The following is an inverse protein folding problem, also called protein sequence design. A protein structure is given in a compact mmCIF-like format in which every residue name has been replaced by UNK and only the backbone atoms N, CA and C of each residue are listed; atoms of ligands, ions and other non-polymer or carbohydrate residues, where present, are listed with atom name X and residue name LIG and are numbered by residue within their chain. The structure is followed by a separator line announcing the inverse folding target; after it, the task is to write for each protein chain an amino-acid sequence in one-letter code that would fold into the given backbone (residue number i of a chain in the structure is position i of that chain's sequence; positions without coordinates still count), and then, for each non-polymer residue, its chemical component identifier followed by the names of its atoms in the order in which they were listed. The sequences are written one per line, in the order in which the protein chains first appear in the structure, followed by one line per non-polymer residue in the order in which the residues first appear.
data_IF_659733212425
#
_entry.id   IF_659733212425
#
_cell.length_a   1.000
_cell.length_b   1.000
_cell.length_c   1.000
_cell.angle_alpha   90.00
_cell.angle_beta   90.00
_cell.angle_gamma   90.00
#
_symmetry.space_group_name_H-M   'P 1'
#
loop_
_entity.id
_entity.type
_entity.pdbx_description
1 polymer ?
#
# COMPACT_ATOMS: atom_id res chain seq x y z
N UNK A 1 -24.10 5.46 20.58
CA UNK A 1 -22.62 5.57 20.73
C UNK A 1 -21.40 3.78 20.11
N UNK A 2 -22.19 3.04 20.55
CA UNK A 2 -21.68 2.00 20.42
C UNK A 2 -21.89 1.64 18.73
N UNK A 3 -22.50 2.42 18.21
CA UNK A 3 -22.70 1.11 16.78
C UNK A 3 -22.10 2.27 16.01
N UNK A 4 -21.37 3.72 16.38
CA UNK A 4 -20.51 4.10 15.25
C UNK A 4 -18.59 3.64 15.57
N UNK A 5 -18.49 3.00 16.48
CA UNK A 5 -17.22 2.42 16.93
C UNK A 5 -16.56 0.84 15.88
N UNK A 6 -18.37 0.55 15.46
CA UNK A 6 -18.06 -0.77 14.76
C UNK A 6 -17.47 -1.06 13.37
N UNK A 7 -18.06 0.41 12.93
CA UNK A 7 -18.03 1.12 11.63
C UNK A 7 -16.26 1.84 11.36
N UNK A 8 -16.20 2.26 12.33
CA UNK A 8 -14.36 2.84 12.39
C UNK A 8 -13.91 1.56 12.58
N UNK A 9 -13.88 0.76 13.16
CA UNK A 9 -13.03 -0.76 13.45
C UNK A 9 -13.43 -2.02 12.19
N UNK A 10 -13.93 -1.56 11.08
CA UNK A 10 -14.22 -2.20 10.01
C UNK A 10 -12.42 -2.47 9.62
N UNK A 11 -11.86 -3.24 9.95
CA UNK A 11 -10.17 -3.86 9.54
C UNK A 11 -9.97 -2.99 8.22
N UNK A 12 -9.08 -1.94 8.54
CA UNK A 12 -7.81 -1.74 7.48
C UNK A 12 -7.43 -3.19 6.88
N UNK A 13 -8.10 -3.28 6.21
CA UNK A 13 -7.72 -4.59 5.17
C UNK A 13 -6.63 -3.70 4.17
N UNK A 14 -5.25 -3.91 4.62
CA UNK A 14 -4.58 -3.18 3.41
C UNK A 14 -4.37 -4.84 1.95
N UNK A 15 -4.41 -3.86 1.11
CA UNK A 15 -3.80 -4.92 0.37
C UNK A 15 -2.32 -6.00 0.60
N UNK A 16 -2.60 -7.19 0.12
CA UNK A 16 -1.57 -8.26 0.42
C UNK A 16 -0.50 -8.05 -0.92
N UNK A 17 0.77 -8.01 -0.45
CA UNK A 17 1.93 -8.15 -1.62
C UNK A 17 2.22 -9.16 -2.48
N UNK A 18 1.45 -10.19 -2.29
CA UNK A 18 0.88 -11.15 -2.82
C UNK A 18 -0.50 -11.61 -3.63
N UNK A 19 -1.52 -10.09 -3.40
CA UNK A 19 -2.43 -10.25 -4.07
C UNK A 19 -2.58 -10.40 -5.88
N UNK A 20 -3.43 -10.77 -5.96
CA UNK A 20 -4.09 -10.85 -7.34
C UNK A 20 -4.72 -9.82 -7.97
N UNK A 21 -4.68 -9.58 -9.34
CA UNK A 21 -5.31 -7.93 -10.00
C UNK A 21 -6.82 -8.17 -9.01
N UNK A 22 -7.59 -8.58 -8.83
CA UNK A 22 -9.11 -8.48 -8.93
C UNK A 22 -8.88 -7.77 -7.32
N UNK A 23 -8.05 -9.27 -6.55
CA UNK A 23 -8.74 -8.47 -4.89
C UNK A 23 -7.83 -7.23 -5.05
N UNK A 24 -6.86 -6.51 -5.49
CA UNK A 24 -5.92 -5.74 -5.45
C UNK A 24 -6.92 -4.33 -6.09
N UNK A 25 -7.66 -4.63 -6.77
CA UNK A 25 -8.29 -3.59 -7.35
C UNK A 25 -10.06 -3.68 -6.47
N UNK A 26 -10.48 -4.88 -6.09
CA UNK A 26 -11.38 -4.91 -5.40
C UNK A 26 -11.06 -3.88 -4.06
N UNK A 27 -9.83 -4.14 -3.12
CA UNK A 27 -9.47 -3.52 -1.83
C UNK A 27 -9.73 -1.77 -2.10
N UNK A 28 -8.84 -1.33 -3.53
CA UNK A 28 -8.75 0.40 -3.63
C UNK A 28 -10.76 0.56 -3.96
N UNK A 29 -11.20 -0.32 -4.73
CA UNK A 29 -12.69 0.32 -5.33
C UNK A 29 -13.46 -0.02 -4.27
N UNK A 30 -13.31 -0.79 -3.01
CA UNK A 30 -14.13 -0.35 -1.41
C UNK A 30 -13.97 0.97 -0.26
N UNK A 31 -13.23 1.91 -1.56
CA UNK A 31 -12.54 3.15 -0.92
C UNK A 31 -12.95 4.02 -1.37
N UNK A 32 -13.69 3.44 -3.03
CA UNK A 32 -14.01 4.40 -4.25
C UNK A 32 -13.17 4.95 -4.83
N UNK A 33 -12.05 4.11 -4.99
CA UNK A 33 -10.67 4.27 -6.47
C UNK A 33 -10.99 3.45 -7.22
N UNK A 34 -10.83 3.52 -8.63
CA UNK A 34 -10.89 3.18 -10.13
C UNK A 34 -9.60 2.62 -10.30
N UNK A 35 -9.85 1.85 -11.36
CA UNK A 35 -8.19 1.34 -11.52
C UNK A 35 -7.19 1.96 -12.03
N UNK A 36 -7.42 3.26 -12.57
CA UNK A 36 -6.71 4.35 -12.69
C UNK A 36 -5.76 4.57 -11.98
N UNK A 37 -6.68 5.27 -11.02
CA UNK A 37 -6.14 5.97 -9.27
C UNK A 37 -5.56 4.91 -9.10
N UNK A 38 -5.92 3.55 -8.90
CA UNK A 38 -5.44 2.09 -8.43
C UNK A 38 -3.58 2.08 -8.60
N UNK A 39 -3.58 1.81 -9.89
CA UNK A 39 -2.26 2.03 -10.87
C UNK A 39 -1.70 3.55 -10.29
N UNK A 40 -2.07 4.22 -10.51
CA UNK A 40 -1.34 5.55 -9.87
C UNK A 40 -0.78 5.83 -8.21
N UNK A 41 -1.27 5.22 -7.80
CA UNK A 41 -1.25 5.07 -6.20
C UNK A 41 -0.19 4.06 -5.95
N UNK A 42 -0.12 3.12 -6.58
CA UNK A 42 0.86 2.06 -6.44
C UNK A 42 2.01 2.17 -7.28
N UNK A 43 1.87 3.51 -7.86
CA UNK A 43 3.08 4.33 -8.50
C UNK A 43 3.87 4.64 -7.28
N UNK A 44 3.56 4.40 -5.73
CA UNK A 44 4.13 5.11 -4.63
C UNK A 44 5.41 4.13 -4.53
N UNK A 45 5.49 2.73 -5.02
CA UNK A 45 5.94 2.01 -4.52
C UNK A 45 7.63 2.22 -5.49
N UNK A 46 7.61 3.55 -6.05
CA UNK A 46 8.65 3.85 -7.00
C UNK A 46 9.85 4.19 -6.03
N UNK A 47 9.47 4.56 -4.62
CA UNK A 47 10.38 4.82 -3.44
C UNK A 47 10.10 3.75 -2.47
N UNK A 48 11.58 3.48 -1.32
CA UNK A 48 11.37 3.21 -0.55
C UNK A 48 12.42 2.10 0.24
N UNK A 49 12.19 1.16 0.60
CA UNK A 49 12.88 -0.21 0.92
C UNK A 49 11.74 -1.51 1.22
N UNK A 50 11.71 -2.49 0.70
CA UNK A 50 10.88 -3.73 0.95
C UNK A 50 11.75 -4.67 1.51
N UNK A 51 11.46 -5.36 2.63
CA UNK A 51 12.20 -6.98 3.21
C UNK A 51 11.87 -8.09 2.07
N UNK A 52 13.00 -8.59 2.08
CA UNK A 52 12.77 -9.89 1.09
C UNK A 52 11.57 -11.04 1.49
N UNK A 53 11.35 -10.89 3.10
CA UNK A 53 9.95 -11.58 3.49
C UNK A 53 8.82 -11.69 2.44
N UNK A 54 8.49 -10.09 1.62
CA UNK A 54 7.62 -9.85 1.10
C UNK A 54 7.35 -10.41 -0.04
N UNK A 55 8.23 -10.59 -0.82
CA UNK A 55 8.09 -11.41 -1.92
C UNK A 55 9.04 -12.85 -2.17
N UNK A 56 9.73 -12.68 -0.99
CA UNK A 56 10.55 -14.67 -1.44
C UNK A 56 9.63 -15.62 -1.40
N UNK A 57 8.54 -15.93 -1.60
CA UNK A 57 7.21 -16.92 -2.30
C UNK A 57 7.49 -16.63 -4.01
N UNK A 58 7.63 -15.99 -4.45
CA UNK A 58 7.57 -15.45 -5.73
C UNK A 58 9.46 -16.14 -6.65
N UNK A 59 10.26 -15.52 -5.15
CA UNK A 59 11.72 -16.48 -5.98
C UNK A 59 11.89 -17.88 -5.64
N UNK A 60 11.27 -18.12 -5.05
CA UNK A 60 11.70 -19.82 -4.69
C UNK A 60 10.41 -20.94 -5.14
N UNK A 61 9.38 -20.38 -4.51
CA UNK A 61 8.12 -21.15 -4.53
C UNK A 61 6.97 -20.90 -4.88
N UNK A 62 6.90 -20.16 -5.86
CA UNK A 62 5.42 -19.44 -6.15
C UNK A 62 4.45 -20.53 -6.38
N UNK A 63 3.13 -20.38 -6.35
CA UNK A 63 1.51 -21.21 -5.82
C UNK A 63 2.37 -22.92 -5.63
N UNK A 64 3.03 -23.18 -4.65
CA UNK A 64 3.53 -24.40 -4.12
C UNK A 64 4.23 -25.05 -5.56
N UNK A 65 4.79 -24.58 -6.68
CA UNK A 65 5.22 -25.10 -7.50
C UNK A 65 6.67 -25.65 -7.48
N UNK A 66 7.53 -24.75 -6.25
CA UNK A 66 9.04 -24.96 -6.16
C UNK A 66 9.87 -25.00 -7.25
N UNK A 67 8.74 -23.81 -8.06
CA UNK A 67 9.56 -22.64 -8.90
C UNK A 67 9.34 -21.47 -8.69
N UNK A 68 10.54 -20.87 -9.70
CA UNK A 68 9.91 -18.94 -9.08
C UNK A 68 8.55 -18.52 -10.01
N UNK A 69 8.09 -17.23 -9.99
CA UNK A 69 6.82 -16.83 -10.43
C UNK A 69 7.82 -16.72 -11.83
N UNK A 70 6.69 -16.92 -12.60
CA UNK A 70 7.13 -17.28 -14.41
C UNK A 70 7.11 -15.92 -14.88
N UNK A 71 6.46 -14.96 -14.38
CA UNK A 71 5.91 -13.47 -14.77
C UNK A 71 7.49 -12.62 -14.48
N UNK A 72 8.14 -13.07 -13.98
CA UNK A 72 9.08 -12.30 -13.07
C UNK A 72 10.09 -12.50 -14.31
N UNK A 73 10.91 -11.35 -14.79
CA UNK A 73 12.20 -11.44 -15.66
C UNK A 73 13.28 -12.33 -15.01
N UNK A 74 14.10 -13.16 -15.90
CA UNK A 74 15.13 -14.47 -15.02
C UNK A 74 16.83 -13.49 -14.93
N UNK A 75 17.29 -12.23 -15.24
CA UNK A 75 18.09 -11.64 -15.53
C UNK A 75 17.85 -11.23 -13.31
N UNK A 76 16.94 -10.09 -13.19
CA UNK A 76 15.67 -9.81 -12.39
C UNK A 76 15.99 -10.07 -11.61
N UNK A 77 15.49 -11.50 -11.50
CA UNK A 77 15.52 -12.94 -10.45
C UNK A 77 16.51 -13.14 -10.00
N UNK A 78 17.58 -13.48 -10.80
CA UNK A 78 19.16 -13.58 -10.54
C UNK A 78 19.59 -12.52 -9.69
N UNK A 79 19.46 -11.08 -9.86
CA UNK A 79 19.87 -10.43 -8.93
C UNK A 79 18.89 -9.97 -7.35
N UNK A 80 17.77 -10.95 -7.59
CA UNK A 80 16.73 -10.49 -6.20
C UNK A 80 17.24 -11.51 -5.60
N UNK A 81 17.16 -12.92 -5.79
CA UNK A 81 18.21 -14.04 -5.09
C UNK A 81 19.00 -14.09 -4.52
N UNK A 82 20.40 -12.96 -5.05
CA UNK A 82 21.69 -12.31 -4.28
C UNK A 82 21.43 -11.72 -3.50
N UNK A 83 20.45 -10.54 -3.20
CA UNK A 83 20.26 -9.75 -2.49
C UNK A 83 19.58 -10.53 -1.50
N UNK A 84 18.77 -11.37 -1.35
CA UNK A 84 17.94 -12.48 -0.14
C UNK A 84 18.78 -13.42 0.24
N UNK A 85 19.90 -13.51 -0.38
CA UNK A 85 20.57 -14.84 -0.18
C UNK A 85 21.46 -14.38 1.33
N UNK A 86 20.94 -15.01 2.72
CA UNK A 86 21.68 -14.55 3.71
C UNK A 86 22.56 -15.41 3.86
N UNK A 87 23.35 -15.99 3.34
CA UNK A 87 24.64 -17.12 3.27
C UNK A 87 26.11 -15.87 2.80
N UNK A 88 25.45 -14.49 2.49
CA UNK A 88 26.67 -13.47 2.59
C UNK A 88 26.40 -11.90 3.43
N UNK A 89 25.91 -12.15 4.13
CA UNK A 89 26.01 -10.61 5.23
C UNK A 89 27.14 -10.59 5.30
N UNK A 90 27.96 -9.91 4.49
CA UNK A 90 29.41 -9.16 4.31
C UNK A 90 29.59 -8.55 3.05
N UNK A 91 29.33 -7.70 3.15
CA UNK A 91 30.33 -6.18 2.30
C UNK A 91 29.67 -6.01 1.22
N UNK A 92 29.16 -4.48 1.09
CA UNK A 92 29.06 -3.75 0.05
C UNK A 92 27.53 -3.97 -1.10
N UNK A 93 26.92 -2.36 -0.88
CA UNK A 93 27.32 -1.46 -0.40
C UNK A 93 25.54 -0.93 -0.22
N UNK A 94 26.12 -0.32 1.42
CA UNK A 94 25.08 0.74 1.85
C UNK A 94 24.57 1.79 0.76
N UNK A 95 23.44 1.81 0.87
CA UNK A 95 22.69 2.86 0.01
C UNK A 95 23.21 4.35 0.84
N UNK A 96 23.82 5.10 -0.41
CA UNK A 96 24.48 6.21 -0.13
C UNK A 96 22.94 7.44 1.02
N UNK A 97 24.26 8.30 1.72
CA UNK A 97 22.82 9.01 3.30
C UNK A 97 22.13 9.39 1.98
N UNK A 98 20.88 9.62 2.38
CA UNK A 98 19.48 10.63 1.84
C UNK A 98 20.60 12.02 1.94
N UNK A 99 20.26 12.82 0.74
CA UNK A 99 20.60 13.67 0.35
C UNK A 99 19.72 14.26 1.41
N UNK A 100 19.83 15.33 2.47
CA UNK A 100 19.37 16.04 3.55
C UNK A 100 18.74 16.96 2.40
N UNK A 101 17.67 16.87 2.26
CA UNK A 101 16.47 18.05 1.86
C UNK A 101 16.62 19.34 2.76
N UNK A 102 17.74 20.40 2.57
CA UNK A 102 17.06 21.44 3.17
C UNK A 102 16.01 22.07 2.38
N UNK A 103 15.11 22.57 3.13
CA UNK A 103 14.17 23.08 2.58
C UNK A 103 14.51 24.40 1.96
N UNK A 104 14.12 24.67 0.72
CA UNK A 104 14.75 26.38 0.15
C UNK A 104 14.05 27.28 1.19
N UNK A 105 14.95 28.28 1.38
CA UNK A 105 14.54 29.19 1.94
C UNK A 105 12.98 29.84 1.49
N UNK A 106 12.61 30.61 2.55
CA UNK A 106 10.96 31.30 1.98
C UNK A 106 11.38 32.19 0.74
N UNK A 107 11.29 31.80 0.14
CA UNK A 107 11.02 33.00 -1.26
C UNK A 107 9.87 33.91 -0.76
N UNK A 108 10.56 34.94 -0.09
CA UNK A 108 9.34 36.35 -0.47
C UNK A 108 8.58 36.51 -1.72
N UNK A 109 7.29 36.02 -1.27
CA UNK A 109 6.49 36.18 -2.25
C UNK A 109 6.05 37.45 -2.25
N UNK A 110 6.10 38.31 -3.03
CA UNK A 110 5.96 39.78 -3.03
C UNK A 110 4.22 40.11 -2.63
N UNK A 111 4.20 41.22 -1.50
CA UNK A 111 2.72 41.36 -1.35
C UNK A 111 2.08 42.07 -2.29
N UNK A 112 1.42 41.77 -2.89
CA UNK A 112 0.44 42.33 -3.84
C UNK A 112 -0.76 42.43 -2.83
N UNK A 113 -0.34 43.97 -2.70
CA UNK A 113 -1.81 44.31 -2.01
C UNK A 113 -2.81 44.22 -3.15
N UNK A 114 -3.98 43.19 -2.75
CA UNK A 114 -5.31 43.01 -3.80
C UNK A 114 -6.42 44.83 -3.00
N UNK A 115 -6.24 45.55 -3.48
CA UNK A 115 -6.85 46.77 -3.22
C UNK A 115 -8.53 46.72 -3.51
N UNK A 116 -9.14 46.14 -2.38
CA UNK A 116 -10.77 45.82 -1.96
C UNK A 116 -11.71 47.11 -3.23
N UNK A 117 -11.79 46.71 -4.69
CA UNK A 117 -13.08 46.95 -4.82
C UNK A 117 -13.76 46.72 -6.35
N UNK A 118 -14.75 46.01 -5.92
CA UNK A 118 -16.17 45.70 -6.62
C UNK A 118 -16.51 44.25 -7.16
N UNK A 119 -17.20 43.68 -6.66
CA UNK A 119 -18.27 42.43 -7.17
C UNK A 119 -18.31 42.66 -8.99
N UNK A 120 -19.13 42.33 -9.55
CA UNK A 120 -20.00 41.42 -10.21
C UNK A 120 -20.53 40.14 -10.17
N UNK A 121 -21.61 40.09 -9.54
CA UNK A 121 -22.68 39.47 -9.69
C UNK A 121 -22.35 38.17 -10.69
N UNK A 122 -22.59 37.33 -11.34
CA UNK A 122 -23.11 36.34 -12.12
C UNK A 122 -22.60 35.10 -12.02
N UNK A 123 -23.36 34.08 -11.28
CA UNK A 123 -22.75 32.67 -11.61
C UNK A 123 -23.93 31.99 -12.41
N UNK A 124 -23.61 31.23 -13.36
CA UNK A 124 -24.46 30.38 -14.17
C UNK A 124 -24.66 29.00 -13.14
N UNK A 125 -25.68 28.69 -12.59
CA UNK A 125 -26.37 27.40 -11.95
C UNK A 125 -25.92 26.94 -12.76
N UNK A 126 -25.09 25.07 -12.40
CA UNK A 126 -25.60 24.20 -12.98
C UNK A 126 -26.17 23.17 -12.24
N UNK A 127 -27.70 23.43 -12.86
CA UNK A 127 -28.59 22.34 -12.52
C UNK A 127 -28.28 20.98 -13.01
N UNK A 128 -28.77 19.54 -11.87
CA UNK A 128 -28.54 18.52 -12.20
C UNK A 128 -29.87 18.16 -12.53
N UNK A 129 -30.14 17.11 -13.52
CA UNK A 129 -31.43 16.52 -13.99
C UNK A 129 -31.52 16.08 -14.79
N UNK A 130 -31.60 14.64 -14.76
CA UNK A 130 -31.93 13.89 -16.61
C UNK A 130 -31.37 12.37 -15.88
N UNK A 131 -32.30 11.69 -15.82
CA UNK A 131 -32.21 10.22 -15.66
C UNK A 131 -32.67 9.66 -17.15
N UNK A 132 -32.65 8.30 -17.82
CA UNK A 132 -33.61 7.73 -18.05
C UNK A 132 -33.55 6.38 -17.52
N UNK A 133 -34.63 6.13 -17.19
CA UNK A 133 -35.03 4.10 -17.20
C UNK A 133 -35.13 3.39 -18.27
N UNK A 134 -34.39 2.42 -18.02
CA UNK A 134 -35.21 1.40 -18.82
C UNK A 134 -34.62 0.13 -18.37
N UNK A 135 -35.13 -1.16 -17.58
CA UNK A 135 -35.66 -2.02 -17.61
C UNK A 135 -34.73 -3.57 -18.38
N UNK A 136 -34.30 -4.43 -17.91
CA UNK A 136 -34.91 -5.68 -17.94
C UNK A 136 -33.44 -6.64 -17.97
N UNK A 137 -33.27 -8.20 -17.42
CA UNK A 137 -35.05 -9.06 -17.09
C UNK A 137 -33.73 -9.64 -15.87
N UNK A 138 -34.56 -10.51 -15.21
CA UNK A 138 -34.20 -11.43 -13.96
C UNK A 138 -34.11 -13.09 -14.37
N UNK A 139 -32.91 -13.65 -13.23
CA UNK A 139 -33.09 -14.79 -13.80
C UNK A 139 -32.50 -15.28 -11.89
N UNK A 140 -33.09 -15.53 -10.78
CA UNK A 140 -33.07 -16.09 -9.49
C UNK A 140 -33.01 -17.35 -9.87
N UNK A 141 -31.85 -18.16 -9.20
CA UNK A 141 -32.02 -19.89 -8.82
C UNK A 141 -31.39 -19.75 -7.22
N UNK A 142 -32.70 -19.93 -6.64
CA UNK A 142 -32.53 -20.18 -4.99
C UNK A 142 -32.76 -21.18 -5.23
N UNK A 143 -31.53 -21.98 -3.59
CA UNK A 143 -31.15 -23.16 -3.73
C UNK A 143 -30.65 -23.49 -2.01
N UNK A 144 -31.38 -23.59 -1.10
CA UNK A 144 -31.19 -23.71 0.34
C UNK A 144 -32.29 -24.06 0.46
N UNK A 145 -32.26 -25.24 1.96
CA UNK A 145 -31.01 -25.76 2.93
C UNK A 145 -31.62 -26.94 3.26
N UNK A 146 -30.28 -27.86 3.88
CA UNK A 146 -30.45 -28.90 4.28
C UNK A 146 -29.23 -28.99 5.86
N UNK A 147 -30.06 -29.27 6.93
CA UNK A 147 -29.27 -29.23 7.67
C UNK A 147 -28.93 -30.66 8.01
N UNK A 148 -27.42 -30.55 8.76
CA UNK A 148 -27.01 -31.98 9.65
C UNK A 148 -26.12 -31.31 10.57
N UNK A 149 -26.42 -31.20 12.22
CA UNK A 149 -25.89 -31.41 13.27
C UNK A 149 -25.05 -32.91 13.62
N UNK A 150 -23.92 -32.77 14.14
CA UNK A 150 -23.46 -33.82 15.34
C UNK A 150 -22.33 -33.10 15.87
N UNK A 151 -21.56 -33.91 17.13
CA UNK A 151 -21.62 -32.87 18.39
C UNK A 151 -19.93 -32.88 18.89
N UNK A 152 -20.10 -32.12 19.67
CA UNK A 152 -18.76 -31.82 20.45
C UNK A 152 -18.48 -33.11 21.46
N UNK A 153 -17.42 -33.35 21.95
CA UNK A 153 -16.91 -33.82 23.07
C UNK A 153 -15.97 -32.81 24.44
N UNK A 154 -16.72 -32.80 25.39
CA UNK A 154 -16.02 -32.29 26.84
C UNK A 154 -15.29 -33.52 27.37
N UNK A 155 -13.73 -33.25 27.53
CA UNK A 155 -13.55 -33.92 28.52
C UNK A 155 -12.40 -33.07 29.33
N UNK A 156 -12.75 -33.63 30.81
CA UNK A 156 -12.65 -33.14 32.16
C UNK A 156 -11.38 -33.14 32.56
N UNK A 157 -10.83 -32.19 33.36
CA UNK A 157 -9.90 -31.86 34.21
C UNK A 157 -8.03 -32.29 34.51
N UNK A 158 -7.03 -31.73 34.96
CA UNK A 158 -7.15 -31.26 36.30
C UNK A 158 -5.46 -30.94 36.07
N UNK A 159 -6.15 -29.76 37.43
CA UNK A 159 -4.60 -29.16 37.96
C UNK A 159 -3.59 -29.38 38.60
N UNK A 160 -2.32 -28.70 38.17
CA UNK A 160 -1.20 -29.02 39.16
C UNK A 160 0.49 -28.02 38.96
N UNK A 161 0.23 -26.87 39.76
CA UNK A 161 1.20 -25.62 39.64
C UNK A 161 2.19 -26.80 41.01
N UNK A 162 3.65 -26.31 40.61
CA UNK A 162 4.10 -25.16 41.13
C UNK A 162 5.64 -24.40 41.20
N UNK A 163 5.82 -23.63 42.00
CA UNK A 163 7.60 -23.06 42.15
C UNK A 163 8.21 -22.30 41.21
N UNK A 164 8.00 -20.55 41.41
CA UNK A 164 8.97 -19.94 42.09
C UNK A 164 10.63 -20.26 41.67
N UNK A 165 11.24 -19.05 41.15
CA UNK A 165 12.32 -18.35 41.84
C UNK A 165 12.92 -17.50 40.06
N UNK A 166 13.00 -16.25 40.54
CA UNK A 166 14.11 -15.48 40.81
C UNK A 166 15.21 -14.85 39.34
N UNK A 167 14.86 -13.41 39.56
CA UNK A 167 15.58 -12.53 38.20
C UNK A 167 17.30 -12.50 38.97
N UNK A 168 17.59 -12.13 37.83
CA UNK A 168 18.88 -11.73 37.84
C UNK A 168 19.04 -10.48 37.46
N UNK A 169 19.56 -9.21 37.87
CA UNK A 169 19.86 -8.02 37.59
C UNK A 169 20.43 -7.54 35.42
N UNK A 170 20.21 -6.27 36.23
CA UNK A 170 20.87 -5.17 34.94
C UNK A 170 22.14 -5.72 34.16
N UNK A 171 22.08 -4.88 32.99
CA UNK A 171 22.85 -4.34 32.24
C UNK A 171 23.43 -4.72 31.09
N UNK A 172 23.10 -5.25 30.09
CA UNK A 172 23.76 -5.78 28.63
C UNK A 172 22.80 -5.90 27.84
N UNK A 173 21.19 -5.72 27.59
CA UNK A 173 20.51 -6.06 27.14
C UNK A 173 19.74 -5.16 26.13
N UNK A 174 20.49 -4.04 25.88
CA UNK A 174 19.59 -2.79 25.16
C UNK A 174 20.83 -2.94 24.00
N UNK A 175 22.16 -3.74 23.78
CA UNK A 175 22.69 -3.50 22.46
C UNK A 175 23.05 -4.68 21.87
N UNK A 176 22.00 -5.93 21.84
CA UNK A 176 21.83 -7.00 21.74
C UNK A 176 20.57 -7.22 20.57
N UNK A 177 19.76 -6.34 21.15
CA UNK A 177 17.81 -6.00 20.57
C UNK A 177 18.56 -5.16 19.39
N UNK A 178 18.98 -4.45 19.39
CA UNK A 178 18.72 -3.13 18.04
C UNK A 178 20.06 -3.73 17.09
N UNK A 179 20.84 -5.05 17.22
CA UNK A 179 21.67 -5.79 16.17
C UNK A 179 20.64 -7.03 15.16
N UNK A 180 19.54 -7.32 15.88
CA UNK A 180 19.10 -8.33 15.27
C UNK A 180 17.59 -7.78 13.94
N UNK A 181 18.06 -6.71 13.30
CA UNK A 181 16.50 -6.39 12.87
C UNK A 181 17.76 -5.52 10.96
N UNK A 182 18.67 -5.95 11.03
CA UNK A 182 19.00 -6.02 9.21
C UNK A 182 18.75 -7.12 8.37
N UNK A 183 17.61 -7.30 8.78
CA UNK A 183 16.84 -8.39 7.31
C UNK A 183 17.27 -7.69 5.79
N UNK A 184 17.50 -8.32 5.14
CA UNK A 184 18.42 -7.99 3.63
C UNK A 184 16.69 -7.27 3.51
N UNK A 185 17.24 -6.18 2.39
CA UNK A 185 15.88 -5.26 1.72
C UNK A 185 16.28 -4.96 0.53
N UNK A 186 15.55 -4.79 -0.50
CA UNK A 186 15.91 -4.37 -1.53
C UNK A 186 14.97 -2.93 -1.48
N UNK A 187 16.04 -1.92 -1.96
CA UNK A 187 15.34 -0.62 -2.63
C UNK A 187 14.53 -0.70 -3.24
N UNK A 188 13.31 -0.38 -3.60
CA UNK A 188 12.24 -0.01 -4.63
C UNK A 188 12.71 -0.01 -6.13
N UNK A 189 13.37 1.41 -5.93
CA UNK A 189 14.44 2.11 -7.10
C UNK A 189 15.34 1.09 -7.41
N UNK A 190 15.57 0.05 -7.40
CA UNK A 190 17.02 -0.49 -7.44
C UNK A 190 17.83 -0.04 -8.47
N UNK A 191 17.39 0.93 -9.74
CA UNK A 191 18.49 1.39 -10.57
C UNK A 191 19.38 2.46 -10.38
N UNK A 192 19.04 2.81 -8.63
CA UNK A 192 19.75 4.21 -8.79
C UNK A 192 18.94 5.37 -8.49
N UNK A 193 19.43 6.28 -7.34
CA UNK A 193 19.07 7.58 -6.98
C UNK A 193 19.52 8.27 -7.75
N UNK A 194 17.97 8.91 -8.11
CA UNK A 194 17.49 9.84 -9.26
C UNK A 194 17.54 8.81 -10.64
N UNK A 195 16.61 9.18 -11.66
CA UNK A 195 15.85 10.88 -11.47
C UNK A 195 14.54 10.29 -11.85
N UNK A 196 13.51 11.22 -11.00
CA UNK A 196 11.62 10.54 -11.15
C UNK A 196 11.41 9.49 -10.84
N UNK A 197 10.55 10.21 -9.73
CA UNK A 197 9.56 9.43 -8.81
C UNK A 197 7.93 8.94 -10.03
N UNK A 198 7.99 7.82 -9.90
CA UNK A 198 7.40 7.01 -11.06
C UNK A 198 8.08 6.53 -12.27
N UNK A 199 8.68 6.94 -12.92
CA UNK A 199 9.45 6.10 -13.46
C UNK A 199 9.87 5.22 -13.77
N UNK A 200 10.95 4.70 -13.17
CA UNK A 200 11.44 3.29 -13.28
C UNK A 200 9.89 2.38 -12.87
N UNK A 201 9.38 2.61 -11.87
CA UNK A 201 8.54 1.55 -11.05
C UNK A 201 7.96 0.86 -12.68
N UNK A 202 7.36 1.96 -13.50
CA UNK A 202 6.39 1.81 -14.47
C UNK A 202 6.96 0.59 -15.79
N UNK A 203 8.17 0.77 -15.91
CA UNK A 203 9.06 0.65 -17.11
C UNK A 203 9.41 -0.98 -16.78
N UNK A 204 9.87 -1.13 -15.48
CA UNK A 204 9.96 -2.01 -14.56
C UNK A 204 8.94 -3.35 -14.46
N UNK A 205 7.36 -2.69 -14.51
CA UNK A 205 6.64 -3.54 -14.54
C UNK A 205 6.41 -3.97 -16.08
N UNK A 206 6.30 -2.97 -17.14
CA UNK A 206 6.61 -3.58 -18.88
C UNK A 206 7.90 -4.68 -19.03
N UNK A 207 8.78 -4.54 -18.10
CA UNK A 207 10.02 -5.39 -18.64
C UNK A 207 9.72 -6.81 -17.17
N UNK A 208 8.91 -6.88 -16.64
CA UNK A 208 8.49 -8.15 -16.08
C UNK A 208 9.57 -7.84 -14.22
N UNK A 209 9.84 -6.75 -13.92
CA UNK A 209 11.33 -6.75 -13.21
C UNK A 209 9.86 -5.72 -12.09
N UNK A 210 8.70 -6.39 -11.62
CA UNK A 210 7.98 -5.62 -10.83
C UNK A 210 8.20 -6.71 -9.38
N UNK A 211 8.74 -5.85 -8.17
CA UNK A 211 9.20 -6.57 -7.13
C UNK A 211 8.49 -7.53 -5.87
N UNK A 212 7.22 -6.64 -6.20
CA UNK A 212 5.89 -7.18 -5.40
C UNK A 212 5.00 -8.32 -6.59
N UNK A 213 4.30 -9.35 -6.21
CA UNK A 213 3.46 -10.05 -7.09
C UNK A 213 2.33 -8.91 -7.29
N UNK A 214 2.00 -8.55 -6.18
CA UNK A 214 0.93 -7.29 -6.67
C UNK A 214 1.37 -6.19 -7.90
N UNK A 215 2.16 -5.78 -7.61
CA UNK A 215 2.89 -4.51 -8.41
C UNK A 215 2.93 -5.24 -10.08
N UNK A 216 3.38 -6.55 -10.36
CA UNK A 216 3.27 -7.64 -11.70
C UNK A 216 1.89 -7.54 -11.97
N UNK A 217 1.10 -7.59 -11.54
CA UNK A 217 -0.27 -7.91 -11.64
C UNK A 217 -1.10 -7.00 -12.18
N UNK A 218 -0.16 -5.72 -12.20
CA UNK A 218 -0.97 -4.55 -13.51
C UNK A 218 -1.24 -5.01 -14.24
N UNK A 219 -0.20 -5.93 -14.76
CA UNK A 219 -0.22 -6.37 -15.76
C UNK A 219 -0.49 -7.10 -16.87
N UNK A 220 -1.60 -7.53 -16.01
CA UNK A 220 -2.93 -9.11 -16.25
C UNK A 220 -3.72 -8.48 -16.65
N UNK A 221 -4.60 -7.39 -16.14
CA UNK A 221 -5.46 -6.57 -16.75
C UNK A 221 -5.31 -5.73 -17.89
N UNK A 222 -6.44 -5.99 -18.98
CA UNK A 222 -6.46 -4.97 -19.73
C UNK A 222 -6.50 -3.65 -19.90
N UNK A 223 -6.79 -2.81 -18.80
CA UNK A 223 -7.34 -1.93 -18.38
C UNK A 223 -5.90 -1.34 -17.69
N UNK A 224 -5.60 -1.99 -16.45
CA UNK A 224 -4.38 -1.53 -15.79
C UNK A 224 -2.94 -1.65 -16.60
N UNK A 225 -2.76 -2.16 -18.08
CA UNK A 225 -1.81 -2.13 -18.56
C UNK A 225 -1.76 -0.94 -19.44
N UNK A 226 -3.11 -0.66 -19.62
CA UNK A 226 -2.91 0.58 -20.68
C UNK A 226 -2.61 1.88 -19.44
N UNK A 227 -2.73 2.07 -18.40
CA UNK A 227 -2.61 2.96 -17.16
C UNK A 227 -0.90 2.49 -17.32
N UNK A 228 -0.18 1.57 -17.16
CA UNK A 228 0.98 1.34 -16.35
C UNK A 228 2.12 2.02 -18.19
N UNK A 229 1.49 1.48 -19.13
CA UNK A 229 1.81 2.41 -20.49
C UNK A 229 2.06 3.37 -20.84
N UNK A 230 0.81 4.23 -20.03
CA UNK A 230 0.37 5.56 -20.56
C UNK A 230 1.61 6.40 -19.11
N UNK A 231 1.77 5.88 -18.17
CA UNK A 231 2.46 6.58 -17.04
C UNK A 231 4.22 6.34 -17.23
N UNK A 232 4.40 5.22 -17.97
CA UNK A 232 5.80 4.66 -18.47
C UNK A 232 5.99 6.04 -19.52
N UNK A 233 5.08 6.34 -20.70
CA UNK A 233 5.22 7.39 -21.53
C UNK A 233 5.63 8.72 -20.79
N UNK A 234 4.48 8.76 -19.92
CA UNK A 234 4.33 10.25 -19.26
C UNK A 234 4.58 10.18 -17.96
N UNK A 235 5.51 10.84 -18.00
CA UNK A 235 6.06 11.12 -15.92
C UNK A 235 4.73 12.30 -15.60
N UNK A 236 4.58 13.22 -16.60
CA UNK A 236 3.80 14.60 -15.90
C UNK A 236 2.02 14.22 -16.11
N UNK A 237 1.48 13.11 -16.79
CA UNK A 237 0.52 12.63 -16.62
C UNK A 237 0.45 11.81 -15.40
N UNK A 238 1.75 10.94 -15.07
CA UNK A 238 1.33 10.13 -13.67
C UNK A 238 1.93 10.96 -12.24
N UNK A 239 2.19 12.05 -12.48
CA UNK A 239 2.68 12.96 -11.55
C UNK A 239 1.24 13.35 -11.25
N UNK A 240 0.74 13.80 -12.09
CA UNK A 240 -0.62 14.16 -11.83
C UNK A 240 -2.14 13.53 -11.55
N UNK A 241 -1.83 12.51 -11.90
CA UNK A 241 -2.93 11.95 -11.40
C UNK A 241 -2.79 10.85 -9.91
N UNK A 242 -1.35 10.87 -9.98
CA UNK A 242 -0.73 10.46 -8.45
C UNK A 242 -1.12 11.57 -7.15
N UNK A 243 -1.22 12.63 -7.42
CA UNK A 243 -1.69 13.75 -6.84
C UNK A 243 -2.82 14.23 -6.43
N UNK A 244 -3.76 13.93 -7.65
CA UNK A 244 -5.27 13.98 -7.35
C UNK A 244 -5.34 12.53 -6.56
N UNK A 245 -5.30 11.72 -6.95
CA UNK A 245 -5.32 10.13 -5.87
C UNK A 245 -4.71 10.64 -4.43
N UNK A 246 -3.91 11.09 -4.54
CA UNK A 246 -3.63 11.47 -3.15
C UNK A 246 -4.39 12.20 -2.27
N UNK A 247 -4.71 13.49 -2.72
CA UNK A 247 -5.76 14.55 -2.22
C UNK A 247 -6.82 13.44 -2.02
N UNK A 248 -7.85 12.56 -2.99
CA UNK A 248 -8.55 11.94 -2.89
C UNK A 248 -8.51 11.37 -1.41
N UNK A 249 -7.18 10.34 -1.60
CA UNK A 249 -6.82 9.66 -0.24
C UNK A 249 -6.65 10.23 1.14
N UNK A 250 -6.32 11.56 1.18
CA UNK A 250 -6.32 11.95 2.58
C UNK A 250 -7.75 12.65 2.81
N UNK A 251 -8.81 12.08 2.10
CA UNK A 251 -9.78 12.80 2.67
C UNK A 251 -11.20 12.03 2.84
N UNK A 252 -10.34 10.61 2.99
CA UNK A 252 -11.34 8.94 3.08
C UNK A 252 -11.31 9.47 4.30
N UNK A 253 -12.45 9.39 4.84
CA UNK A 253 -13.33 9.08 6.17
C UNK A 253 -12.74 9.98 7.57
N UNK A 254 -12.18 11.43 6.99
CA UNK A 254 -11.38 12.17 7.99
C UNK A 254 -12.65 12.99 8.91
N UNK A 255 -11.99 13.16 10.21
CA UNK A 255 -13.04 13.71 11.64
C UNK A 255 -12.69 14.99 11.41
N UNK A 256 -14.08 15.49 10.77
CA UNK A 256 -13.98 17.19 11.28
C UNK A 256 -14.58 17.84 12.09
N UNK A 257 -15.33 19.26 12.55
CA UNK A 257 -15.64 19.98 13.59
C UNK A 257 -15.40 19.38 14.88
N UNK A 258 -16.51 19.16 15.56
CA UNK A 258 -16.34 18.34 17.12
C UNK A 258 -16.17 16.77 17.07
N UNK A 259 -15.79 16.33 15.92
CA UNK A 259 -15.64 14.88 15.77
C UNK A 259 -14.32 14.97 16.04
N UNK A 260 -13.63 13.93 17.22
CA UNK A 260 -12.09 13.82 16.93
C UNK A 260 -11.09 14.48 18.40
N UNK A 261 -9.99 14.73 18.17
CA UNK A 261 -9.28 15.56 19.07
C UNK A 261 -7.91 16.09 17.94
N UNK A 262 -7.68 17.12 18.81
CA UNK A 262 -6.14 17.29 18.46
C UNK A 262 -4.68 17.01 19.24
N UNK A 263 -4.36 16.11 18.94
CA UNK A 263 -3.43 15.08 20.36
C UNK A 263 -1.72 16.34 19.98
N UNK A 264 -1.72 16.35 21.37
CA UNK A 264 -0.50 16.71 21.61
C UNK A 264 0.49 15.54 21.60
N UNK A 265 0.15 14.82 21.53
CA UNK A 265 1.05 13.27 21.74
C UNK A 265 0.51 12.11 21.09
N UNK A 266 1.09 12.33 20.08
CA UNK A 266 0.45 11.19 18.73
C UNK A 266 -0.01 9.97 19.06
N UNK A 267 0.87 9.20 19.87
CA UNK A 267 0.86 7.90 20.59
C UNK A 267 0.17 7.89 21.65
N UNK A 268 -0.64 8.93 21.92
CA UNK A 268 -1.46 8.65 23.16
C UNK A 268 -2.40 9.68 22.90
N UNK A 269 -4.09 8.86 23.75
CA UNK A 269 -5.18 9.29 23.61
C UNK A 269 -4.83 10.59 24.51
N UNK A 270 -5.86 11.50 24.40
CA UNK A 270 -6.18 12.81 25.44
C UNK A 270 -7.25 12.01 26.80
#
# INVERSE_FOLDING_TARGET
MALFLSEILQHIKLPSPNADLSETLASFASRGFDERETVSLLGGHSIGVIHCKFFQNRLYNFSWTNKPDPSLDTGFLSLLRSRCNNNNSSKEASPSPSPSFKAPPPSSAPSTSFDGTKSPSTAPSLSCSGSPSSSSSTSEMRVSPSSSTAPSPSLKGSISSPHSSSAPSSASFEDSLLSTLEEPGMNMAYEGPGVDFGTLYYHGLLQGKGILYADQQLMAGVETRIWVRAYASDISLFRRDYALAMMKLSNLRVLTGSTGQVRLHCSKVA
#
